data_IF_255188196212
#
_entry.id   IF_255188196212
#
_cell.length_a   1.000
_cell.length_b   1.000
_cell.length_c   1.000
_cell.angle_alpha   90.00
_cell.angle_beta   90.00
_cell.angle_gamma   90.00
#
_symmetry.space_group_name_H-M   'P 1'
#
loop_
_entity.id
_entity.type
_entity.pdbx_description
1 polymer ?
#
# COMPACT_ATOMS: atom_id res chain seq x y z
N UNK A 1 -28.61 -18.54 69.83
CA UNK A 1 -27.29 -19.26 69.20
C UNK A 1 -27.68 -18.73 68.01
N UNK A 2 -27.22 -18.51 66.67
CA UNK A 2 -26.29 -18.77 65.44
C UNK A 2 -25.41 -17.71 65.60
N UNK A 3 -24.43 -17.60 65.67
CA UNK A 3 -23.27 -16.84 64.94
C UNK A 3 -22.34 -18.14 64.06
N UNK A 4 -22.53 -17.85 62.89
CA UNK A 4 -21.13 -18.46 61.91
C UNK A 4 -21.46 -17.68 61.07
N UNK A 5 -20.21 -17.12 59.93
CA UNK A 5 -19.28 -16.67 59.90
C UNK A 5 -18.75 -16.14 58.79
N UNK A 6 -17.70 -14.97 58.56
CA UNK A 6 -17.85 -14.59 57.08
C UNK A 6 -16.71 -15.01 56.16
N UNK A 7 -17.48 -14.35 54.88
CA UNK A 7 -16.61 -14.39 53.57
C UNK A 7 -16.48 -13.78 52.75
N UNK A 8 -15.07 -12.72 53.00
CA UNK A 8 -14.46 -11.67 52.07
C UNK A 8 -15.26 -12.32 50.70
N UNK A 9 -15.45 -11.23 49.90
CA UNK A 9 -15.16 -11.73 48.38
C UNK A 9 -15.81 -10.54 47.64
N UNK A 10 -15.57 -9.78 46.81
CA UNK A 10 -15.68 -8.91 45.67
C UNK A 10 -15.24 -10.31 44.49
N UNK A 11 -16.23 -10.41 43.67
CA UNK A 11 -16.46 -11.22 42.52
C UNK A 11 -18.58 -10.73 42.06
N UNK A 12 -18.28 -9.14 41.81
CA UNK A 12 -18.90 -8.92 40.82
C UNK A 12 -17.78 -8.96 39.29
N UNK A 13 -18.20 -9.95 38.85
CA UNK A 13 -17.49 -11.12 37.73
C UNK A 13 -18.46 -9.87 36.67
N UNK A 14 -18.10 -8.87 36.17
CA UNK A 14 -18.56 -8.09 34.91
C UNK A 14 -17.62 -8.78 34.16
N UNK A 15 -17.59 -10.19 33.76
CA UNK A 15 -17.86 -10.93 32.41
C UNK A 15 -18.32 -9.73 31.80
N UNK A 16 -17.91 -8.33 31.81
CA UNK A 16 -18.51 -7.36 30.77
C UNK A 16 -17.83 -8.13 29.37
N UNK A 17 -18.43 -8.66 28.67
CA UNK A 17 -18.18 -9.47 27.23
C UNK A 17 -17.91 -8.66 26.81
N UNK A 18 -16.75 -8.89 26.29
CA UNK A 18 -15.78 -7.81 25.24
C UNK A 18 -16.57 -7.14 23.77
N UNK A 19 -17.52 -7.42 23.90
CA UNK A 19 -18.38 -6.76 23.14
C UNK A 19 -19.13 -5.68 23.76
N UNK A 20 -19.20 -5.59 24.92
CA UNK A 20 -19.66 -4.24 25.85
C UNK A 20 -19.03 -3.23 26.28
N UNK A 21 -17.39 -2.83 25.52
CA UNK A 21 -16.78 -2.19 25.04
C UNK A 21 -16.84 -1.54 23.60
N UNK A 22 -17.36 -0.30 23.45
CA UNK A 22 -17.45 0.14 22.42
C UNK A 22 -16.04 0.43 21.41
N UNK A 23 -15.94 0.67 20.39
CA UNK A 23 -14.65 0.39 19.41
C UNK A 23 -13.64 0.81 19.88
N UNK A 24 -12.83 -0.22 19.97
CA UNK A 24 -11.31 -0.08 20.64
C UNK A 24 -10.31 0.98 19.52
N UNK A 25 -10.00 2.26 19.82
CA UNK A 25 -9.70 3.37 18.96
C UNK A 25 -8.17 2.89 18.85
N UNK A 26 -7.49 2.66 20.02
CA UNK A 26 -5.92 1.96 19.55
C UNK A 26 -5.74 0.57 18.02
N UNK A 27 -6.68 0.29 19.01
CA UNK A 27 -6.94 -1.11 16.94
C UNK A 27 -7.23 -0.45 15.99
N UNK A 28 -8.25 0.78 16.02
CA UNK A 28 -8.61 1.23 14.44
C UNK A 28 -7.30 2.32 14.08
N UNK A 29 -6.86 2.99 14.94
CA UNK A 29 -5.43 3.37 14.70
C UNK A 29 -4.30 3.55 14.32
N UNK A 30 -4.18 1.81 14.72
CA UNK A 30 -3.22 0.55 14.47
C UNK A 30 -3.76 0.26 13.15
N UNK A 31 -5.18 -0.11 12.67
CA UNK A 31 -5.37 -0.89 11.05
C UNK A 31 -5.46 0.36 10.26
N UNK A 32 -5.60 1.66 10.87
CA UNK A 32 -5.19 3.05 9.82
C UNK A 32 -4.15 2.89 9.35
N UNK A 33 -3.31 2.86 9.88
CA UNK A 33 -1.74 3.35 10.04
C UNK A 33 -1.65 2.20 9.02
N UNK A 34 -1.48 1.18 9.32
CA UNK A 34 -0.85 -0.38 8.69
C UNK A 34 -1.84 -0.25 6.96
N UNK A 35 -3.08 0.17 7.11
CA UNK A 35 -3.34 0.42 5.51
C UNK A 35 -3.43 1.21 4.74
N UNK A 36 -2.35 2.35 5.66
CA UNK A 36 -2.17 3.46 4.96
C UNK A 36 -0.91 3.52 4.31
N UNK A 37 0.09 2.17 5.22
CA UNK A 37 1.41 1.56 4.44
C UNK A 37 1.41 0.88 3.53
N UNK A 38 0.01 -0.27 3.21
CA UNK A 38 -0.12 -0.61 2.05
C UNK A 38 -0.64 0.23 1.19
N UNK A 39 -1.56 1.34 1.08
CA UNK A 39 -1.95 2.51 0.21
C UNK A 39 -1.00 2.77 -0.41
N UNK A 40 0.12 3.29 0.45
CA UNK A 40 1.31 4.49 -0.24
C UNK A 40 2.34 3.63 -1.21
N UNK A 41 2.31 1.92 -0.77
CA UNK A 41 3.59 0.95 -1.44
C UNK A 41 2.56 0.74 -3.07
N UNK A 42 1.47 0.99 -3.10
CA UNK A 42 0.16 0.45 -4.07
C UNK A 42 0.37 2.05 -5.25
N UNK A 43 0.60 2.75 -4.58
CA UNK A 43 0.62 3.97 -5.61
C UNK A 43 1.97 4.20 -5.97
N UNK A 44 3.03 3.75 -5.69
CA UNK A 44 4.24 4.25 -6.17
C UNK A 44 4.54 2.85 -7.46
N UNK A 45 3.61 1.41 -7.10
CA UNK A 45 3.55 0.84 -8.16
C UNK A 45 2.66 1.09 -9.46
N UNK A 46 1.30 1.89 -9.22
CA UNK A 46 0.89 2.57 -10.00
C UNK A 46 1.39 3.83 -10.60
N UNK A 47 2.09 4.14 -10.44
CA UNK A 47 2.93 5.58 -10.71
C UNK A 47 4.20 4.98 -11.53
N UNK A 48 4.56 3.99 -11.07
CA UNK A 48 5.61 3.13 -12.17
C UNK A 48 4.97 2.33 -13.47
N UNK A 49 3.72 1.86 -13.61
CA UNK A 49 2.98 1.46 -14.59
C UNK A 49 2.29 2.66 -15.80
N UNK A 50 1.84 3.70 -14.83
CA UNK A 50 1.86 5.19 -15.74
C UNK A 50 2.95 5.67 -16.63
N UNK A 51 4.27 5.36 -16.18
CA UNK A 51 5.27 5.51 -16.11
C UNK A 51 5.63 5.17 -18.06
N UNK A 52 5.54 3.77 -17.71
CA UNK A 52 5.63 2.94 -18.67
C UNK A 52 4.48 2.92 -20.18
N UNK A 53 3.34 3.58 -19.68
CA UNK A 53 2.22 4.26 -20.92
C UNK A 53 3.01 5.58 -21.06
N UNK A 54 3.17 6.18 -20.43
CA UNK A 54 4.21 7.29 -20.73
C UNK A 54 5.42 7.34 -22.05
N UNK A 55 6.30 6.31 -21.47
CA UNK A 55 7.41 5.51 -22.28
C UNK A 55 6.66 5.16 -23.39
N UNK A 56 5.44 4.58 -24.35
CA UNK A 56 4.88 3.91 -24.85
C UNK A 56 4.62 4.47 -26.36
N UNK A 57 4.24 6.23 -25.65
CA UNK A 57 3.91 6.66 -26.24
C UNK A 57 5.44 7.08 -27.42
N UNK A 58 6.23 6.97 -26.93
CA UNK A 58 7.96 7.84 -27.45
C UNK A 58 8.31 6.51 -28.25
N UNK A 59 7.48 5.29 -28.57
CA UNK A 59 7.75 4.19 -29.86
C UNK A 59 7.62 4.76 -31.11
N UNK A 60 8.83 4.73 -31.65
CA UNK A 60 9.75 4.82 -32.91
C UNK A 60 10.13 6.89 -33.08
N UNK A 61 10.24 7.50 -31.60
CA UNK A 61 10.07 8.79 -31.84
C UNK A 61 11.30 9.13 -31.35
N UNK A 62 12.20 9.85 -32.11
CA UNK A 62 13.12 11.11 -31.63
C UNK A 62 12.92 12.04 -30.71
N UNK A 63 13.87 13.24 -29.91
CA UNK A 63 13.51 14.38 -29.79
C UNK A 63 13.93 15.61 -30.88
N UNK A 64 12.68 16.47 -31.42
CA UNK A 64 13.04 17.41 -32.34
C UNK A 64 13.95 18.37 -31.55
N UNK A 65 14.75 19.29 -32.61
CA UNK A 65 15.21 21.12 -31.85
C UNK A 65 14.04 21.61 -31.37
N UNK A 66 12.87 21.52 -31.75
CA UNK A 66 11.97 22.36 -30.90
C UNK A 66 11.21 21.52 -29.77
N UNK A 67 11.80 20.20 -29.10
CA UNK A 67 11.77 19.73 -27.69
C UNK A 67 9.95 19.12 -28.30
N UNK A 68 9.72 18.70 -29.25
CA UNK A 68 8.62 17.68 -29.73
C UNK A 68 9.29 16.25 -30.55
N UNK A 69 8.18 15.43 -30.24
CA UNK A 69 8.78 14.27 -30.89
C UNK A 69 8.17 14.13 -32.39
N UNK A 70 9.55 14.11 -33.14
CA UNK A 70 9.65 13.70 -34.23
C UNK A 70 9.20 11.90 -34.95
N UNK A 71 9.47 11.53 -35.85
CA UNK A 71 9.59 10.05 -36.49
C UNK A 71 10.94 9.66 -36.49
N UNK A 72 11.19 8.62 -35.51
CA UNK A 72 12.96 8.03 -35.66
C UNK A 72 12.60 6.40 -36.37
N UNK A 73 11.85 5.50 -37.13
CA UNK A 73 12.15 4.62 -38.46
C UNK A 73 11.94 3.32 -37.15
N UNK A 74 11.32 3.10 -35.67
CA UNK A 74 11.54 2.05 -35.00
C UNK A 74 12.76 1.72 -34.28
N UNK A 75 13.73 2.87 -34.41
CA UNK A 75 15.01 2.75 -33.00
C UNK A 75 14.75 2.11 -31.65
N UNK A 76 13.99 1.15 -31.12
CA UNK A 76 13.15 1.65 -29.70
C UNK A 76 14.06 0.82 -28.77
N UNK A 77 15.17 0.29 -29.23
CA UNK A 77 15.93 -1.11 -28.11
C UNK A 77 16.20 -0.03 -26.74
N UNK A 78 16.72 0.75 -26.66
CA UNK A 78 16.98 1.52 -25.44
C UNK A 78 15.63 1.93 -24.80
N UNK A 79 14.43 2.14 -25.42
CA UNK A 79 13.35 2.06 -24.97
C UNK A 79 12.62 1.31 -24.15
N UNK A 80 13.14 0.10 -24.60
CA UNK A 80 12.27 -0.98 -24.41
C UNK A 80 13.13 -1.93 -23.17
N UNK A 81 14.70 -1.62 -22.92
CA UNK A 81 15.39 -2.13 -21.91
C UNK A 81 14.98 -1.10 -20.51
N UNK A 82 15.03 0.16 -20.86
CA UNK A 82 14.17 0.90 -20.06
C UNK A 82 12.84 0.50 -19.14
N UNK A 83 11.89 0.46 -20.25
CA UNK A 83 10.70 0.00 -19.80
C UNK A 83 10.67 -1.39 -19.30
N UNK A 84 11.53 -2.64 -19.56
CA UNK A 84 12.21 -3.92 -19.05
C UNK A 84 12.58 -3.30 -17.64
N UNK A 85 13.52 -2.46 -17.23
CA UNK A 85 13.90 -2.50 -16.05
C UNK A 85 13.09 -1.72 -15.00
N UNK A 86 12.01 -0.83 -15.30
CA UNK A 86 10.57 -0.53 -14.62
C UNK A 86 9.80 -1.69 -14.31
N UNK A 87 9.22 -2.35 -15.44
CA UNK A 87 9.03 -3.78 -14.86
C UNK A 87 9.03 -4.57 -13.68
N UNK A 88 10.66 -4.97 -13.65
CA UNK A 88 11.36 -5.48 -13.12
C UNK A 88 11.23 -4.81 -11.63
N UNK A 89 11.74 -3.41 -11.93
CA UNK A 89 11.02 -3.03 -10.05
C UNK A 89 9.66 -2.81 -9.27
N UNK A 90 8.91 -2.75 -10.65
CA UNK A 90 7.29 -2.89 -10.10
C UNK A 90 7.32 -4.60 -9.53
N UNK A 91 7.79 -5.34 -10.18
CA UNK A 91 8.24 -6.73 -9.22
C UNK A 91 8.53 -7.25 -8.37
N UNK A 92 9.65 -6.35 -7.95
CA UNK A 92 10.54 -6.05 -7.14
C UNK A 92 9.73 -5.73 -5.85
N UNK A 93 8.91 -4.14 -6.30
CA UNK A 93 8.08 -3.78 -5.15
C UNK A 93 6.72 -4.28 -4.71
N UNK A 94 6.19 -5.09 -5.57
CA UNK A 94 5.15 -6.44 -5.07
C UNK A 94 5.63 -7.25 -4.74
N UNK A 95 6.93 -7.54 -4.21
CA UNK A 95 7.46 -8.94 -3.92
C UNK A 95 8.21 -8.10 -2.64
N UNK A 96 7.65 -6.99 -1.87
CA UNK A 96 8.20 -6.70 -0.29
C UNK A 96 7.21 -6.68 0.56
#
# INVERSE_FOLDING_TARGET
CCNNSGKDGNASVNSADESVKGPNLVEISKKITDSNAVVIAVKEVETLLVSIDELAKAIGKKIEAGGTLGSDGAHNGSLLAGAYKIATEITANLSK
#
